data_IF_844061403119
#
_entry.id   IF_844061403119
#
_cell.length_a   1.000
_cell.length_b   1.000
_cell.length_c   1.000
_cell.angle_alpha   90.00
_cell.angle_beta   90.00
_cell.angle_gamma   90.00
#
_symmetry.space_group_name_H-M   'P 1'
#
loop_
_entity.id
_entity.type
_entity.pdbx_description
1 polymer ?
#
# COMPACT_ATOMS: atom_id res chain seq x y z
N UNK A 1 -23.15 38.70 4.80
CA UNK A 1 -23.99 37.25 4.63
C UNK A 1 -22.55 36.65 3.91
N UNK A 2 -21.90 37.46 3.15
CA UNK A 2 -20.62 36.24 2.45
C UNK A 2 -19.58 35.47 3.43
N UNK A 3 -19.00 36.62 4.19
CA UNK A 3 -18.21 35.61 5.06
C UNK A 3 -18.21 34.15 5.74
N UNK A 4 -19.67 34.07 6.06
CA UNK A 4 -20.04 32.87 7.10
C UNK A 4 -20.26 31.63 5.84
N UNK A 5 -20.47 31.84 4.84
CA UNK A 5 -20.73 31.00 3.49
C UNK A 5 -19.04 30.44 3.39
N UNK A 6 -17.77 31.06 3.04
CA UNK A 6 -16.33 31.05 3.48
C UNK A 6 -16.20 30.31 4.14
N UNK A 7 -16.18 30.35 5.65
CA UNK A 7 -15.87 29.95 6.80
C UNK A 7 -16.49 28.56 6.88
N UNK A 8 -17.92 28.20 6.69
CA UNK A 8 -18.38 26.88 6.21
C UNK A 8 -17.98 26.07 5.43
N UNK A 9 -17.70 26.73 4.27
CA UNK A 9 -16.56 26.14 3.24
C UNK A 9 -15.68 25.63 3.68
N UNK A 10 -14.83 26.19 4.54
CA UNK A 10 -13.64 26.37 5.15
C UNK A 10 -13.30 24.98 6.19
N UNK A 11 -14.14 25.03 7.06
CA UNK A 11 -14.98 24.09 8.18
C UNK A 11 -14.92 22.56 7.37
N UNK A 12 -15.66 22.72 6.27
CA UNK A 12 -16.45 21.89 5.55
C UNK A 12 -15.01 20.57 5.03
N UNK A 13 -14.38 21.88 4.47
CA UNK A 13 -12.66 21.04 3.60
C UNK A 13 -11.75 20.37 4.74
N UNK A 14 -11.59 21.20 5.49
CA UNK A 14 -10.88 20.31 7.18
C UNK A 14 -11.30 19.27 7.40
N UNK A 15 -12.85 19.26 7.52
CA UNK A 15 -13.38 17.98 8.08
C UNK A 15 -13.26 17.05 7.30
N UNK A 16 -13.61 17.17 5.87
CA UNK A 16 -13.66 15.81 4.81
C UNK A 16 -12.16 15.77 5.30
N UNK A 17 -10.96 16.43 4.97
CA UNK A 17 -10.00 16.30 4.56
C UNK A 17 -9.10 15.63 5.83
N UNK A 18 -9.13 15.73 7.00
CA UNK A 18 -9.30 15.38 8.33
C UNK A 18 -9.83 13.76 8.57
N UNK A 19 -11.32 13.31 7.60
CA UNK A 19 -12.04 12.52 7.62
C UNK A 19 -10.94 11.33 6.24
N UNK A 20 -10.89 11.94 5.55
CA UNK A 20 -10.04 11.05 4.60
C UNK A 20 -8.31 11.06 5.18
N UNK A 21 -7.95 11.55 5.25
CA UNK A 21 -6.52 11.86 5.89
C UNK A 21 -6.55 11.01 6.89
N UNK A 22 -6.76 11.24 8.15
CA UNK A 22 -6.89 10.37 9.53
C UNK A 22 -7.79 9.24 9.80
N UNK A 23 -9.22 9.60 9.43
CA UNK A 23 -10.49 8.66 10.37
C UNK A 23 -10.10 7.60 9.42
N UNK A 24 -10.33 7.49 8.49
CA UNK A 24 -10.09 6.65 6.99
C UNK A 24 -9.46 5.42 7.47
N UNK A 25 -8.09 6.28 6.84
CA UNK A 25 -6.89 4.68 6.74
C UNK A 25 -6.55 4.49 8.21
N UNK A 26 -7.09 5.19 9.37
CA UNK A 26 -6.61 4.15 11.00
C UNK A 26 -7.62 3.59 11.52
N UNK A 27 -9.17 3.89 11.08
CA UNK A 27 -10.07 3.03 11.75
C UNK A 27 -11.17 2.39 10.12
N UNK A 28 -11.02 3.16 9.36
CA UNK A 28 -12.28 2.15 8.33
C UNK A 28 -12.01 1.49 7.33
N UNK A 29 -10.43 1.65 6.61
CA UNK A 29 -9.56 1.39 6.31
C UNK A 29 -9.51 -0.71 6.10
N UNK A 30 -10.33 -1.23 5.57
CA UNK A 30 -9.79 -2.37 5.63
C UNK A 30 -8.44 -3.00 5.73
N UNK A 31 -7.60 -2.50 5.55
CA UNK A 31 -5.99 -2.28 5.55
C UNK A 31 -5.58 -2.08 6.85
N UNK A 32 -6.74 -1.23 7.99
CA UNK A 32 -6.41 -0.75 9.65
C UNK A 32 -6.40 -2.04 10.39
N UNK A 33 -6.56 -2.99 9.83
CA UNK A 33 -6.43 -4.78 10.28
C UNK A 33 -4.85 -5.34 10.47
N UNK A 34 -4.55 -4.74 9.69
CA UNK A 34 -3.48 -5.26 9.59
C UNK A 34 -1.80 -4.35 10.06
N UNK A 35 -1.10 -4.76 11.06
CA UNK A 35 0.03 -3.97 11.73
C UNK A 35 1.07 -3.32 10.42
N UNK A 36 1.09 -1.89 10.82
CA UNK A 36 1.62 -1.20 9.87
C UNK A 36 3.08 -1.66 10.47
N UNK A 37 4.67 -1.79 9.82
CA UNK A 37 5.55 -1.97 10.22
C UNK A 37 6.00 -0.82 10.58
N UNK A 38 5.69 0.31 10.11
CA UNK A 38 6.28 1.86 10.44
C UNK A 38 4.78 2.50 10.86
N UNK A 39 4.91 3.40 11.77
CA UNK A 39 3.48 4.37 11.97
C UNK A 39 3.32 5.37 10.92
N UNK A 40 3.82 5.26 10.07
CA UNK A 40 3.76 6.21 9.04
C UNK A 40 3.43 5.53 7.70
N UNK A 41 3.34 4.40 7.45
CA UNK A 41 2.47 3.28 6.58
C UNK A 41 1.09 3.34 6.45
N UNK A 42 0.59 3.98 7.56
CA UNK A 42 -0.78 3.85 7.74
C UNK A 42 -1.15 5.01 6.77
N UNK A 43 -0.26 6.12 6.63
CA UNK A 43 -0.96 7.59 6.51
C UNK A 43 -0.03 7.64 4.77
N UNK A 44 1.17 7.37 4.51
CA UNK A 44 2.11 7.66 3.44
C UNK A 44 3.06 6.40 2.67
N UNK A 45 3.44 6.33 1.75
CA UNK A 45 4.83 5.62 1.64
C UNK A 45 6.24 5.94 1.40
N UNK A 46 6.33 6.90 2.58
CA UNK A 46 7.30 7.58 2.96
C UNK A 46 8.44 6.55 3.34
N UNK A 47 8.08 5.72 4.34
CA UNK A 47 9.10 5.10 5.38
C UNK A 47 9.56 3.82 3.95
N UNK A 48 8.32 3.24 3.29
CA UNK A 48 8.86 2.31 2.28
C UNK A 48 10.26 2.83 1.73
N UNK A 49 10.18 4.03 0.71
CA UNK A 49 10.51 4.67 0.06
C UNK A 49 12.17 4.44 0.58
N UNK A 50 12.14 5.29 1.63
CA UNK A 50 13.27 5.35 2.77
C UNK A 50 13.91 4.23 2.92
N UNK A 51 13.54 3.27 3.07
CA UNK A 51 14.20 1.51 3.09
C UNK A 51 14.44 1.36 2.31
N UNK A 52 13.75 1.50 1.19
CA UNK A 52 14.48 0.97 -0.45
C UNK A 52 15.86 1.79 -1.12
N UNK A 53 15.46 3.28 -0.85
CA UNK A 53 16.56 3.65 -0.98
C UNK A 53 18.11 3.75 -0.15
N UNK A 54 17.96 2.96 1.03
CA UNK A 54 18.89 2.85 2.10
C UNK A 54 19.38 1.20 1.80
N UNK A 55 18.33 0.58 1.18
CA UNK A 55 18.98 -0.84 0.57
C UNK A 55 19.07 -1.55 1.98
N UNK A 56 17.60 -1.50 2.73
CA UNK A 56 17.62 -1.67 4.05
C UNK A 56 16.23 -3.17 3.81
N UNK A 57 15.16 -2.85 2.56
CA UNK A 57 14.24 -3.07 2.70
C UNK A 57 13.87 -4.69 3.02
N UNK A 58 15.05 -5.55 2.76
CA UNK A 58 14.72 -7.17 3.38
C UNK A 58 15.27 -7.40 5.28
N UNK A 59 15.92 -6.42 5.12
CA UNK A 59 15.99 -6.47 7.16
C UNK A 59 14.53 -6.18 7.47
N UNK A 60 14.16 -5.03 7.26
CA UNK A 60 13.18 -4.40 8.17
C UNK A 60 12.08 -4.65 7.65
N UNK A 61 11.55 -5.74 6.71
CA UNK A 61 10.61 -6.40 6.15
C UNK A 61 10.51 -7.77 7.07
N UNK A 62 11.39 -8.31 6.86
CA UNK A 62 11.90 -9.50 7.58
C UNK A 62 11.51 -9.17 9.39
N UNK A 63 12.28 -8.24 10.26
CA UNK A 63 11.88 -7.61 11.02
C UNK A 63 10.37 -7.40 11.90
N UNK A 64 9.83 -7.10 10.56
CA UNK A 64 8.23 -6.65 10.68
C UNK A 64 7.42 -7.91 11.16
N UNK A 65 7.95 -9.08 10.31
CA UNK A 65 7.03 -10.14 10.11
C UNK A 65 7.70 -10.96 11.32
N UNK A 66 8.69 -10.60 11.68
CA UNK A 66 9.30 -11.51 12.95
C UNK A 66 8.31 -11.13 14.37
N UNK A 67 7.89 -9.84 13.79
CA UNK A 67 7.49 -8.88 15.37
C UNK A 67 5.69 -9.04 15.13
N UNK A 68 4.85 -9.05 13.98
CA UNK A 68 3.81 -8.78 13.70
C UNK A 68 3.23 -10.21 12.91
N UNK A 69 3.59 -11.54 12.16
CA UNK A 69 3.24 -12.54 11.99
C UNK A 69 3.21 -12.66 10.72
N UNK A 70 2.35 -13.32 10.03
CA UNK A 70 2.46 -13.69 8.11
C UNK A 70 1.93 -12.41 7.57
N UNK A 71 1.41 -11.33 8.34
CA UNK A 71 1.17 -9.94 7.05
C UNK A 71 1.45 -8.46 7.99
N UNK A 72 2.22 -7.76 7.17
CA UNK A 72 2.42 -6.55 7.88
C UNK A 72 1.92 -5.55 6.50
N UNK A 73 2.17 -4.15 6.83
CA UNK A 73 1.75 -3.04 5.92
C UNK A 73 2.51 -2.12 5.71
N UNK A 74 3.18 -2.14 4.35
CA UNK A 74 3.95 -1.64 4.25
C UNK A 74 3.74 0.28 3.85
N UNK A 75 2.36 -0.06 3.59
CA UNK A 75 2.26 1.44 2.82
C UNK A 75 0.65 1.46 2.67
N UNK A 76 -0.08 2.60 3.07
CA UNK A 76 -1.25 3.20 3.24
C UNK A 76 -2.42 1.96 2.18
N UNK A 77 -1.80 1.62 0.98
CA UNK A 77 -2.14 0.74 -0.04
C UNK A 77 -0.93 -0.50 -0.27
N UNK A 78 -0.49 -0.96 0.22
CA UNK A 78 1.18 -2.37 -0.08
C UNK A 78 1.08 -2.91 1.37
N UNK A 79 1.25 -3.73 0.90
CA UNK A 79 1.19 -5.23 2.00
C UNK A 79 2.39 -6.02 1.50
N UNK A 80 3.14 -6.74 2.93
CA UNK A 80 3.78 -7.63 2.97
C UNK A 80 3.12 -8.73 3.34
N UNK A 81 3.23 -9.87 2.69
CA UNK A 81 2.18 -11.15 3.21
C UNK A 81 3.71 -12.39 3.14
N UNK A 82 3.61 -13.56 4.16
CA UNK A 82 4.30 -14.64 4.33
C UNK A 82 3.61 -15.36 4.66
N UNK A 83 3.31 -16.03 3.96
CA UNK A 83 2.01 -16.87 4.53
C UNK A 83 1.84 -17.84 3.11
N UNK A 84 1.89 -19.39 2.37
CA UNK A 84 1.58 -19.47 1.79
C UNK A 84 0.19 -19.78 1.11
N UNK A 85 -0.69 -20.64 1.99
CA UNK A 85 -1.94 -21.23 1.57
C UNK A 85 -2.77 -20.00 1.66
N UNK A 86 -2.82 -18.97 3.20
CA UNK A 86 -3.71 -18.24 2.58
C UNK A 86 -3.48 -16.58 2.35
N UNK A 87 -2.03 -16.80 1.63
CA UNK A 87 -1.11 -15.55 0.86
C UNK A 87 -0.57 -15.84 -0.17
N UNK A 88 0.19 -16.00 -0.80
CA UNK A 88 1.33 -16.11 -1.62
C UNK A 88 0.15 -16.98 -2.64
N UNK A 89 -0.10 -18.00 -2.11
CA UNK A 89 -1.06 -18.91 -3.22
C UNK A 89 -2.43 -18.16 -3.66
N UNK A 90 -3.14 -17.64 -2.65
CA UNK A 90 -4.22 -16.67 -3.53
C UNK A 90 -3.67 -15.49 -3.96
N UNK A 91 -3.05 -14.72 -4.09
CA UNK A 91 -2.12 -13.52 -4.45
C UNK A 91 -1.72 -14.61 -6.15
N UNK A 92 -0.94 -15.16 -6.33
CA UNK A 92 -0.80 -15.75 -7.37
C UNK A 92 -1.22 -16.28 -8.18
N UNK A 93 -2.44 -17.11 -7.54
CA UNK A 93 -3.49 -18.27 -8.55
C UNK A 93 -4.64 -17.91 -8.32
N UNK A 94 -5.23 -16.54 -7.63
CA UNK A 94 -6.03 -15.97 -7.59
C UNK A 94 -6.83 -15.41 -8.15
N UNK A 95 -5.98 -15.28 -9.53
CA UNK A 95 -6.10 -13.98 -10.95
C UNK A 95 -5.49 -12.57 -10.25
N UNK A 96 -5.20 -12.39 -9.50
CA UNK A 96 -4.98 -10.79 -9.05
C UNK A 96 -4.44 -10.03 -10.55
N UNK A 97 -5.14 -8.41 -10.73
CA UNK A 97 -4.44 -7.79 -12.39
C UNK A 97 -3.22 -7.84 -11.90
N UNK A 98 -1.92 -8.04 -12.95
CA UNK A 98 -1.00 -7.43 -13.18
C UNK A 98 -0.94 -5.90 -13.19
N UNK A 99 -0.16 -5.13 -12.55
CA UNK A 99 -0.31 -3.92 -13.29
C UNK A 99 0.74 -3.76 -14.58
N UNK A 100 0.85 -3.03 -15.29
CA UNK A 100 1.93 -2.82 -16.59
C UNK A 100 3.43 -3.11 -16.42
N UNK A 101 3.71 -2.17 -15.21
CA UNK A 101 5.19 -2.47 -14.72
C UNK A 101 5.30 -4.02 -14.42
N UNK A 102 4.67 -4.67 -14.21
CA UNK A 102 4.96 -5.94 -13.87
C UNK A 102 5.67 -6.16 -15.54
N UNK A 103 4.49 -6.11 -16.74
CA UNK A 103 5.15 -7.12 -18.01
C UNK A 103 6.34 -6.01 -18.52
N UNK A 104 5.74 -4.39 -18.31
CA UNK A 104 7.56 -3.59 -19.08
C UNK A 104 8.52 -4.10 -17.95
N UNK A 105 8.33 -4.39 -17.08
CA UNK A 105 9.80 -4.60 -15.71
C UNK A 105 10.18 -5.86 -16.57
N UNK A 106 9.89 -6.82 -17.33
CA UNK A 106 10.42 -8.07 -18.10
C UNK A 106 10.30 -7.58 -19.89
N UNK A 107 10.17 -6.89 -20.33
CA UNK A 107 10.28 -6.58 -21.68
C UNK A 107 11.95 -6.20 -21.73
N UNK A 108 12.00 -6.78 -22.85
CA UNK A 108 13.66 -7.15 -23.57
C UNK A 108 13.38 -5.97 -24.37
N UNK A 109 14.23 -5.15 -24.68
CA UNK A 109 14.34 -4.42 -25.91
C UNK A 109 13.24 -4.05 -26.52
N UNK A 110 11.94 -3.74 -25.80
CA UNK A 110 10.70 -2.96 -26.06
C UNK A 110 9.80 -4.54 -26.97
N UNK A 111 10.34 -5.74 -26.65
CA UNK A 111 9.25 -6.75 -26.70
C UNK A 111 8.66 -7.41 -25.74
N UNK A 112 7.67 -7.53 -25.45
CA UNK A 112 6.97 -7.52 -24.11
C UNK A 112 7.34 -8.89 -24.53
N UNK A 113 7.32 -9.71 -22.96
CA UNK A 113 7.74 -10.83 -22.29
C UNK A 113 6.58 -11.96 -22.85
N UNK A 114 7.09 -13.17 -22.87
CA UNK A 114 6.15 -13.85 -23.60
C UNK A 114 4.60 -14.59 -23.18
N UNK A 115 4.68 -14.16 -21.95
CA UNK A 115 3.68 -14.24 -21.11
C UNK A 115 2.69 -13.16 -20.83
N UNK A 116 2.83 -12.48 -22.15
CA UNK A 116 1.44 -11.50 -22.20
C UNK A 116 0.46 -11.76 -22.99
N UNK A 117 1.25 -12.37 -24.43
CA UNK A 117 0.85 -13.26 -26.09
C UNK A 117 -0.30 -14.05 -25.47
N UNK A 118 -0.75 -14.38 -24.34
CA UNK A 118 -1.68 -16.12 -24.24
C UNK A 118 -2.83 -15.45 -23.73
N UNK A 119 -3.39 -14.69 -22.84
CA UNK A 119 -4.73 -13.76 -22.26
C UNK A 119 -5.48 -12.75 -22.97
#
# INVERSE_FOLDING_TARGET
MGSYLYAIGIVAIVAAAFYKLIVYPVFLSPLSRVPPAHWSCTFCSAWIVWVRWTKQENNRVYDAHMQHGAAVRLSPNLLSINSFDDGVKAIYQGGFPKPDLYFNGFAVYGRQSVHHQGQ
#
